data_IF_830755732745
#
_entry.id   IF_830755732745
#
_cell.length_a   1.000
_cell.length_b   1.000
_cell.length_c   1.000
_cell.angle_alpha   90.00
_cell.angle_beta   90.00
_cell.angle_gamma   90.00
#
_symmetry.space_group_name_H-M   'P 1'
#
loop_
_entity.id
_entity.type
_entity.pdbx_description
1 polymer ?
#
# COMPACT_ATOMS: atom_id res chain seq x y z
N UNK A 1 -24.86 -1.18 2.32
CA UNK A 1 -23.19 -1.41 2.07
C UNK A 1 -22.80 0.05 2.98
N UNK A 2 -21.98 -0.16 3.64
CA UNK A 2 -21.15 1.18 4.48
C UNK A 2 -19.85 1.19 3.33
N UNK A 3 -19.90 2.79 2.62
CA UNK A 3 -18.58 2.88 2.27
C UNK A 3 -16.94 2.21 2.84
N UNK A 4 -16.02 1.44 2.17
CA UNK A 4 -14.91 0.93 2.64
C UNK A 4 -14.20 2.24 3.21
N UNK A 5 -13.47 3.09 3.88
CA UNK A 5 -12.66 4.01 3.94
C UNK A 5 -11.61 3.79 4.53
N UNK A 6 -10.29 3.89 3.96
CA UNK A 6 -9.25 3.57 4.21
C UNK A 6 -8.65 5.46 4.83
N UNK A 7 -8.13 5.27 6.27
CA UNK A 7 -8.09 6.48 6.67
C UNK A 7 -6.40 6.60 7.69
N UNK A 8 -6.42 8.08 7.62
CA UNK A 8 -4.77 8.59 8.05
C UNK A 8 -4.29 7.49 8.73
N UNK A 9 -4.97 7.00 9.81
CA UNK A 9 -4.39 5.68 11.07
C UNK A 9 -3.96 4.51 10.20
N UNK A 10 -4.69 4.15 8.94
CA UNK A 10 -4.44 2.72 8.25
C UNK A 10 -3.01 3.11 7.80
N UNK A 11 -2.54 4.55 6.70
CA UNK A 11 -2.05 4.49 6.25
C UNK A 11 -0.35 4.61 7.06
N UNK A 12 -0.74 5.20 8.14
CA UNK A 12 0.45 5.45 9.49
C UNK A 12 0.66 4.15 9.76
N UNK A 13 0.02 3.05 10.23
CA UNK A 13 0.38 1.60 10.71
C UNK A 13 0.77 0.55 9.35
N UNK A 14 0.44 0.65 7.77
CA UNK A 14 1.27 0.60 6.81
C UNK A 14 2.78 0.66 7.06
N UNK A 15 2.62 1.97 7.00
CA UNK A 15 3.99 2.75 6.79
C UNK A 15 4.71 2.32 8.10
N UNK A 16 4.44 2.11 9.19
CA UNK A 16 5.15 1.37 10.45
C UNK A 16 5.85 0.14 9.97
N UNK A 17 5.08 -0.70 9.38
CA UNK A 17 4.91 -2.08 9.32
C UNK A 17 6.35 -2.03 8.05
N UNK A 18 6.02 -1.45 7.12
CA UNK A 18 7.00 -1.44 6.08
C UNK A 18 8.40 -0.80 6.69
N UNK A 19 8.39 0.05 7.82
CA UNK A 19 9.86 0.11 8.30
C UNK A 19 10.33 -1.21 9.67
N UNK A 20 9.74 -1.48 9.71
CA UNK A 20 9.73 -2.33 11.09
C UNK A 20 10.18 -3.58 10.42
N UNK A 21 9.77 -3.91 8.71
CA UNK A 21 10.15 -4.70 8.09
C UNK A 21 11.34 -4.78 6.87
N UNK A 22 11.71 -3.27 7.44
CA UNK A 22 13.13 -2.46 6.68
C UNK A 22 13.15 -2.44 5.50
N UNK A 23 11.83 -2.45 4.74
CA UNK A 23 11.54 -2.21 3.46
C UNK A 23 11.26 -0.86 3.04
N UNK A 24 12.24 -0.12 2.33
CA UNK A 24 12.72 1.32 1.94
C UNK A 24 11.28 1.84 1.44
N UNK A 25 9.96 1.91 1.89
CA UNK A 25 9.25 2.20 0.80
C UNK A 25 8.04 2.70 1.81
N UNK A 26 7.37 3.88 0.82
CA UNK A 26 6.65 4.99 1.68
C UNK A 26 5.31 4.98 1.34
N UNK A 27 3.96 4.37 1.73
CA UNK A 27 2.81 4.55 1.51
C UNK A 27 2.15 5.75 1.46
N UNK A 28 1.34 6.42 0.36
CA UNK A 28 0.65 7.81 0.31
C UNK A 28 -0.51 7.03 -0.58
N UNK A 29 -1.75 8.41 0.12
CA UNK A 29 -3.19 8.09 -0.38
C UNK A 29 -3.39 9.27 -1.16
N UNK A 30 -3.97 8.82 -2.59
CA UNK A 30 -4.70 9.62 -3.76
C UNK A 30 -5.58 9.74 -3.61
N UNK A 31 -6.90 11.04 -3.25
CA UNK A 31 -7.91 11.04 -3.13
C UNK A 31 -8.25 11.65 -4.69
N UNK A 32 -8.87 10.52 -5.66
CA UNK A 32 -10.03 10.67 -6.33
C UNK A 32 -11.06 10.65 -6.79
N UNK A 33 -12.12 11.44 -7.37
CA UNK A 33 -13.31 12.05 -7.32
C UNK A 33 -14.23 10.40 -7.33
N UNK A 34 -14.61 10.03 -6.35
CA UNK A 34 -15.07 8.47 -6.16
C UNK A 34 -14.23 7.13 -5.96
N UNK A 35 -13.15 7.35 -5.71
CA UNK A 35 -12.30 6.27 -5.19
C UNK A 35 -11.26 6.36 -4.49
N UNK A 36 -10.51 5.36 -3.68
CA UNK A 36 -8.78 5.76 -3.21
C UNK A 36 -8.43 5.44 -4.03
N UNK A 37 -7.38 5.82 -4.49
CA UNK A 37 -6.00 5.22 -4.85
C UNK A 37 -4.42 5.28 -3.84
N UNK A 38 -3.92 4.63 -4.19
CA UNK A 38 -2.49 4.51 -3.51
C UNK A 38 -0.90 4.61 -4.16
N UNK A 39 -0.56 4.98 -3.63
CA UNK A 39 1.14 5.06 -4.38
C UNK A 39 2.17 4.69 -3.43
N UNK A 40 3.33 3.77 -3.90
CA UNK A 40 4.07 3.43 -2.83
C UNK A 40 5.13 4.57 -3.16
N UNK A 41 6.09 5.07 -2.38
CA UNK A 41 7.48 6.00 -2.86
C UNK A 41 8.84 5.03 -2.78
N UNK A 42 9.37 4.90 -3.39
CA UNK A 42 10.68 4.49 -2.94
C UNK A 42 11.92 5.38 -2.41
N UNK A 43 12.36 5.02 -1.31
CA UNK A 43 13.19 5.62 -0.42
C UNK A 43 14.90 5.28 -0.67
N UNK A 44 15.12 4.48 -1.42
CA UNK A 44 16.56 4.58 -1.74
C UNK A 44 16.34 3.59 -3.45
N UNK A 45 17.33 4.13 -4.66
CA UNK A 45 17.54 3.58 -5.32
C UNK A 45 18.02 2.42 -5.96
N UNK A 46 18.32 1.76 -4.56
CA UNK A 46 18.94 0.29 -4.35
C UNK A 46 18.13 -0.32 -3.88
N UNK A 47 16.85 -0.52 -4.07
CA UNK A 47 15.89 -1.34 -3.75
C UNK A 47 15.88 -2.87 -5.40
N UNK A 48 16.02 -4.16 -4.49
CA UNK A 48 16.26 -4.76 -5.64
C UNK A 48 14.35 -5.05 -5.82
N UNK A 49 14.27 -6.33 -6.73
CA UNK A 49 12.96 -7.39 -7.23
C UNK A 49 12.18 -7.22 -5.78
N UNK A 50 13.20 -8.24 -4.91
CA UNK A 50 12.85 -9.26 -3.95
C UNK A 50 12.20 -7.91 -2.79
N UNK A 51 12.61 -6.65 -2.64
CA UNK A 51 11.86 -5.48 -1.63
C UNK A 51 10.67 -5.23 -2.10
N UNK A 52 10.39 -5.23 -3.56
CA UNK A 52 8.90 -5.09 -4.26
C UNK A 52 8.07 -6.15 -4.04
N UNK A 53 8.60 -7.41 -4.28
CA UNK A 53 7.76 -8.63 -3.85
C UNK A 53 7.36 -8.47 -2.23
N UNK A 54 8.33 -8.25 -1.59
CA UNK A 54 8.27 -8.17 -0.50
C UNK A 54 7.23 -7.20 0.12
N UNK A 55 7.45 -6.14 -0.25
CA UNK A 55 6.38 -4.48 -0.53
C UNK A 55 5.03 -4.97 -0.45
N UNK A 56 5.11 -5.48 -2.25
CA UNK A 56 3.79 -5.45 -2.11
C UNK A 56 2.45 -6.89 -1.34
N UNK A 57 3.50 -7.83 -1.14
CA UNK A 57 2.88 -9.26 -0.32
C UNK A 57 2.30 -8.39 1.31
N UNK A 58 2.76 -7.60 1.65
CA UNK A 58 2.96 -6.63 3.02
C UNK A 58 1.90 -5.85 3.54
N UNK A 59 1.81 -5.02 1.47
CA UNK A 59 0.57 -4.52 1.60
C UNK A 59 -0.67 -5.49 1.37
N UNK A 60 -0.99 -6.38 0.55
CA UNK A 60 -1.41 -7.63 0.37
C UNK A 60 -2.26 -7.63 1.98
N UNK A 61 -1.49 -8.64 2.32
CA UNK A 61 -1.77 -8.88 3.88
C UNK A 61 -2.80 -7.86 5.03
N UNK A 62 -1.94 -7.11 5.34
CA UNK A 62 -3.03 -6.22 5.72
C UNK A 62 -4.07 -5.70 5.19
N UNK A 63 -4.30 -5.80 4.03
CA UNK A 63 -5.82 -5.51 3.43
C UNK A 63 -6.35 -6.47 3.20
N UNK A 64 -6.11 -7.37 3.65
CA UNK A 64 -6.60 -9.05 3.58
C UNK A 64 -6.96 -8.98 4.95
N UNK A 65 -6.28 -9.03 5.92
CA UNK A 65 -6.85 -8.81 7.30
C UNK A 65 -7.87 -7.85 7.53
N UNK A 66 -7.71 -6.98 7.00
CA UNK A 66 -9.19 -6.18 7.12
C UNK A 66 -10.30 -6.27 6.31
N UNK A 67 -10.52 -7.55 5.22
CA UNK A 67 -11.19 -8.44 4.38
C UNK A 67 -11.08 -6.75 2.87
N UNK A 68 -10.47 -6.17 2.78
CA UNK A 68 -10.39 -5.36 1.77
C UNK A 68 -9.69 -5.69 0.69
N UNK A 69 -10.28 -5.90 -0.72
CA UNK A 69 -9.50 -6.47 -1.56
C UNK A 69 -8.59 -5.07 -2.66
N UNK A 70 -7.54 -5.35 -2.99
CA UNK A 70 -6.96 -4.43 -3.48
C UNK A 70 -6.44 -4.78 -5.01
N UNK A 71 -5.89 -4.16 -6.07
CA UNK A 71 -5.43 -4.39 -7.11
C UNK A 71 -4.19 -3.66 -7.15
N UNK A 72 -3.15 -3.97 -7.92
CA UNK A 72 -1.96 -3.41 -7.71
C UNK A 72 -2.10 -3.20 -9.46
N UNK A 73 -1.38 -1.56 -9.96
CA UNK A 73 -1.96 -1.25 -10.88
C UNK A 73 -0.50 -1.61 -12.26
N UNK A 74 -0.66 -1.85 -13.18
CA UNK A 74 0.83 -2.11 -14.23
C UNK A 74 2.33 -1.65 -13.34
N UNK A 75 2.61 -0.76 -13.09
CA UNK A 75 3.78 -0.25 -12.63
C UNK A 75 3.75 -0.59 -10.91
N UNK A 76 3.29 -1.49 -10.40
CA UNK A 76 3.41 -2.41 -9.42
C UNK A 76 3.58 -1.31 -7.92
N UNK A 77 3.46 -0.38 -8.24
CA UNK A 77 3.93 0.98 -7.16
C UNK A 77 2.11 1.71 -6.79
N UNK A 78 1.76 1.53 -7.68
CA UNK A 78 -0.08 2.08 -7.28
C UNK A 78 -0.54 0.90 -7.15
N UNK A 79 -1.32 1.16 -6.59
CA UNK A 79 -3.08 0.47 -6.64
C UNK A 79 -4.46 1.25 -5.75
N UNK A 80 -5.42 0.37 -6.42
CA UNK A 80 -6.79 0.78 -5.55
C UNK A 80 -7.60 -0.09 -5.12
N UNK A 81 -8.51 -0.13 -4.05
CA UNK A 81 -9.25 -0.54 -3.87
C UNK A 81 -10.54 -1.04 -4.63
N UNK A 82 -10.89 -2.14 -4.65
CA UNK A 82 -11.82 -2.71 -5.66
C UNK A 82 -13.27 -2.78 -4.72
#
# INVERSE_FOLDING_TARGET
MGKIVVIYNDIAEINRRLQEQKLLFKLHMRDACGSQSFWLEELDARSCSSQYDEMQRAIIDYFTEKNIVIEFLDNHLDFVIL
#
